data_IF_519461904241
#
_entry.id   IF_519461904241
#
_cell.length_a   1.000
_cell.length_b   1.000
_cell.length_c   1.000
_cell.angle_alpha   90.00
_cell.angle_beta   90.00
_cell.angle_gamma   90.00
#
_symmetry.space_group_name_H-M   'P 1'
#
loop_
_entity.id
_entity.type
_entity.pdbx_description
1 polymer ?
#
# COMPACT_ATOMS: atom_id res chain seq x y z
N UNK A 1 -16.26 -8.41 -51.18
CA UNK A 1 -16.50 -8.99 -49.82
C UNK A 1 -14.92 -8.76 -49.36
N UNK A 2 -13.52 -9.25 -49.69
CA UNK A 2 -12.12 -9.21 -49.28
C UNK A 2 -11.82 -7.60 -49.03
N UNK A 3 -12.17 -6.64 -49.83
CA UNK A 3 -11.90 -5.31 -48.87
C UNK A 3 -12.54 -4.42 -47.71
N UNK A 4 -13.65 -5.21 -47.51
CA UNK A 4 -14.41 -4.73 -46.23
C UNK A 4 -13.86 -5.64 -44.86
N UNK A 5 -13.38 -6.91 -44.88
CA UNK A 5 -13.07 -7.40 -43.79
C UNK A 5 -11.56 -6.65 -43.46
N UNK A 6 -11.05 -6.56 -44.49
CA UNK A 6 -9.21 -5.45 -44.16
C UNK A 6 -9.65 -4.20 -43.12
N UNK A 7 -10.67 -3.62 -43.84
CA UNK A 7 -10.80 -2.24 -42.97
C UNK A 7 -11.16 -2.54 -41.51
N UNK A 8 -12.02 -3.39 -40.77
CA UNK A 8 -12.32 -4.11 -39.99
C UNK A 8 -11.55 -4.98 -39.06
N UNK A 9 -10.15 -5.27 -39.69
CA UNK A 9 -9.49 -5.85 -39.41
C UNK A 9 -8.14 -4.76 -38.92
N UNK A 10 -7.86 -3.86 -39.57
CA UNK A 10 -7.10 -2.39 -39.20
C UNK A 10 -7.63 -1.78 -38.33
N UNK A 11 -9.02 -1.16 -38.20
CA UNK A 11 -9.83 -0.78 -37.12
C UNK A 11 -9.92 -1.41 -36.10
N UNK A 12 -9.39 -2.84 -35.98
CA UNK A 12 -9.43 -3.48 -34.56
C UNK A 12 -7.76 -3.28 -34.41
N UNK A 13 -6.71 -3.65 -35.28
CA UNK A 13 -5.55 -3.35 -34.83
C UNK A 13 -5.06 -1.64 -34.37
N UNK A 14 -5.65 -0.78 -34.68
CA UNK A 14 -5.72 0.56 -34.35
C UNK A 14 -6.33 0.83 -32.97
N UNK A 15 -7.25 0.64 -32.42
CA UNK A 15 -7.77 0.06 -31.22
C UNK A 15 -7.04 -0.70 -30.46
N UNK A 16 -6.57 -1.36 -30.75
CA UNK A 16 -5.61 -2.46 -29.44
C UNK A 16 -4.32 -1.46 -28.79
N UNK A 17 -3.89 -1.06 -30.65
CA UNK A 17 -2.84 0.35 -29.91
C UNK A 17 -2.91 1.59 -29.01
N UNK A 18 -3.93 1.65 -29.62
CA UNK A 18 -4.77 3.11 -28.53
C UNK A 18 -4.34 2.41 -27.13
N UNK A 19 -5.00 1.11 -26.96
CA UNK A 19 -5.79 0.47 -25.58
C UNK A 19 -4.29 0.15 -25.35
N UNK A 20 -3.12 0.02 -25.53
CA UNK A 20 -1.74 -0.21 -25.27
C UNK A 20 -1.01 1.00 -24.62
N UNK A 21 -0.95 1.92 -25.39
CA UNK A 21 -0.67 3.14 -25.48
C UNK A 21 -1.53 3.82 -24.16
N UNK A 22 -2.84 4.20 -23.84
CA UNK A 22 -3.30 4.41 -22.94
C UNK A 22 -3.04 4.08 -21.58
N UNK A 23 -2.68 2.61 -21.89
CA UNK A 23 -2.57 1.48 -20.31
C UNK A 23 -1.06 1.88 -20.20
N UNK A 24 -0.07 2.20 -21.20
CA UNK A 24 1.29 2.71 -20.75
C UNK A 24 1.40 3.59 -20.37
N UNK A 25 0.22 4.80 -20.33
CA UNK A 25 0.94 6.32 -20.24
C UNK A 25 -0.09 6.55 -18.99
N UNK A 26 -0.64 5.42 -18.25
CA UNK A 26 -1.47 5.49 -17.15
C UNK A 26 -0.31 5.06 -15.91
N UNK A 27 0.47 3.98 -16.29
CA UNK A 27 1.21 3.02 -15.36
C UNK A 27 2.30 3.91 -15.19
N UNK A 28 2.67 4.64 -16.56
CA UNK A 28 4.91 5.27 -16.17
C UNK A 28 4.52 6.57 -16.34
N UNK A 29 3.39 7.47 -16.61
CA UNK A 29 3.21 9.32 -16.51
C UNK A 29 1.93 9.14 -15.63
N UNK A 30 0.69 8.56 -15.13
CA UNK A 30 -0.27 9.23 -14.78
C UNK A 30 0.10 8.80 -12.86
N UNK A 31 0.67 7.44 -12.90
CA UNK A 31 0.64 6.71 -11.99
C UNK A 31 2.11 7.60 -10.40
N UNK A 32 3.26 8.14 -11.48
CA UNK A 32 4.02 8.86 -10.79
C UNK A 32 3.86 9.89 -10.44
N UNK A 33 2.74 10.49 -11.39
CA UNK A 33 2.38 11.68 -11.10
C UNK A 33 1.76 12.37 -9.86
N UNK A 34 0.82 11.22 -9.61
CA UNK A 34 -0.45 10.63 -8.27
C UNK A 34 0.79 10.75 -6.83
N UNK A 35 1.47 9.95 -7.40
CA UNK A 35 2.87 9.42 -5.88
C UNK A 35 3.49 10.86 -5.89
N UNK A 36 3.92 11.48 -6.90
CA UNK A 36 4.35 13.24 -6.69
C UNK A 36 4.01 13.71 -6.06
N UNK A 37 2.22 13.81 -6.09
CA UNK A 37 1.52 15.33 -5.00
C UNK A 37 0.68 14.72 -3.71
N UNK A 38 1.09 13.08 -4.02
CA UNK A 38 0.68 12.57 -2.53
C UNK A 38 1.65 12.45 -1.14
N UNK A 39 2.40 13.18 -0.29
CA UNK A 39 2.87 12.64 0.98
C UNK A 39 2.96 11.39 1.48
N UNK A 40 1.95 11.06 1.39
CA UNK A 40 1.17 10.01 2.70
C UNK A 40 1.21 8.91 1.50
N UNK A 41 1.50 8.63 -0.40
CA UNK A 41 2.10 7.79 -0.79
C UNK A 41 3.68 8.20 -0.87
N UNK A 42 4.46 8.77 -0.78
CA UNK A 42 5.63 8.68 -0.81
C UNK A 42 6.38 8.35 0.32
N UNK A 43 6.02 8.88 1.63
CA UNK A 43 6.31 7.78 2.99
C UNK A 43 5.78 6.91 3.14
N UNK A 44 4.63 6.75 2.32
CA UNK A 44 4.61 4.88 2.60
C UNK A 44 5.51 3.53 0.93
N UNK A 45 6.27 4.48 0.43
CA UNK A 45 6.92 3.97 -0.67
C UNK A 45 8.19 3.84 0.25
N UNK A 46 9.05 5.30 0.98
CA UNK A 46 10.12 4.88 1.50
C UNK A 46 9.87 4.30 2.40
N UNK A 47 9.11 3.73 3.07
CA UNK A 47 8.64 2.90 4.60
C UNK A 47 8.93 1.59 3.82
N UNK A 48 7.99 1.18 2.66
CA UNK A 48 8.59 -0.21 1.78
C UNK A 48 10.26 -0.57 2.05
N UNK A 49 10.98 0.96 0.77
CA UNK A 49 12.17 0.34 0.98
C UNK A 49 12.89 -0.02 2.30
N UNK A 50 12.79 1.06 2.91
CA UNK A 50 13.76 0.75 4.42
C UNK A 50 13.20 -0.55 5.08
N UNK A 51 12.30 -1.11 5.03
CA UNK A 51 11.92 -2.77 5.26
C UNK A 51 12.16 -3.60 4.42
N UNK A 52 12.43 -3.17 3.37
CA UNK A 52 12.15 -4.32 2.07
C UNK A 52 11.01 -4.78 1.41
N UNK A 53 9.93 -4.25 2.18
CA UNK A 53 9.11 -5.04 2.03
C UNK A 53 8.30 -4.94 0.45
N UNK A 54 8.64 -5.90 -0.46
CA UNK A 54 8.22 -5.58 -2.50
C UNK A 54 6.39 -6.04 -1.97
N UNK A 55 5.43 -5.11 -1.89
CA UNK A 55 3.88 -5.24 -1.23
C UNK A 55 3.52 -5.65 -3.13
N UNK A 56 4.18 -5.52 -4.04
CA UNK A 56 4.20 -5.81 -5.29
C UNK A 56 4.42 -7.44 -6.02
N UNK A 57 5.20 -7.75 -4.72
CA UNK A 57 5.90 -9.27 -5.49
C UNK A 57 5.35 -10.10 -4.20
N UNK A 58 4.21 -10.96 -4.93
CA UNK A 58 4.21 -11.88 -3.27
C UNK A 58 4.49 -13.45 -3.82
N UNK A 59 5.82 -13.93 -3.13
CA UNK A 59 6.54 -15.15 -3.51
C UNK A 59 6.03 -16.35 -2.20
N UNK A 60 5.78 -17.64 -3.43
CA UNK A 60 5.07 -18.52 -2.62
C UNK A 60 5.89 -18.80 -0.90
N UNK A 61 7.30 -18.63 -1.21
CA UNK A 61 8.16 -18.23 0.19
C UNK A 61 8.15 -17.61 1.27
N UNK A 62 6.67 -16.49 1.16
CA UNK A 62 6.45 -15.65 2.19
C UNK A 62 5.59 -15.84 2.97
N UNK A 63 5.16 -17.35 3.20
CA UNK A 63 3.93 -17.90 3.63
C UNK A 63 3.46 -17.20 4.81
N UNK A 64 4.68 -16.85 5.85
CA UNK A 64 4.98 -17.04 7.13
C UNK A 64 4.76 -15.75 7.39
N UNK A 65 5.27 -14.52 6.68
CA UNK A 65 5.13 -12.93 6.43
C UNK A 65 3.65 -12.60 6.22
N UNK A 66 2.78 -13.33 5.34
CA UNK A 66 1.65 -13.26 4.63
C UNK A 66 1.17 -13.43 5.96
N UNK A 67 0.94 -14.80 6.91
CA UNK A 67 0.45 -14.98 8.14
C UNK A 67 0.28 -13.91 9.05
N UNK A 68 1.51 -13.65 8.94
CA UNK A 68 2.03 -12.22 10.26
C UNK A 68 0.65 -10.75 9.72
N UNK A 69 0.90 -10.68 8.62
CA UNK A 69 0.23 -9.46 8.13
C UNK A 69 -1.40 -9.49 8.80
N UNK A 70 -2.08 -10.84 7.95
CA UNK A 70 -3.07 -11.02 8.13
C UNK A 70 -3.50 -11.07 9.51
N UNK A 71 -2.72 -11.42 10.72
CA UNK A 71 -2.96 -11.79 11.91
C UNK A 71 -2.89 -9.69 12.45
N UNK A 72 -2.03 -9.09 12.43
CA UNK A 72 -1.89 -7.67 12.28
C UNK A 72 -3.16 -7.22 12.29
N UNK A 73 -3.86 -7.24 10.59
CA UNK A 73 -4.32 -6.60 10.08
C UNK A 73 -5.80 -6.84 11.00
N UNK A 74 -6.49 -8.29 11.52
CA UNK A 74 -7.19 -8.69 12.19
C UNK A 74 -7.15 -7.88 13.56
N UNK A 75 -5.83 -7.70 14.22
CA UNK A 75 -5.71 -7.21 15.11
C UNK A 75 -5.93 -5.33 15.01
N UNK A 76 -5.66 -5.14 14.29
CA UNK A 76 -5.92 -3.79 14.09
C UNK A 76 -7.47 -3.11 14.00
N UNK A 77 -8.37 -4.34 13.27
CA UNK A 77 -9.66 -4.41 13.43
C UNK A 77 -10.05 -4.44 14.90
N UNK A 78 -9.56 -5.59 15.24
CA UNK A 78 -10.55 -5.97 16.87
C UNK A 78 -9.75 -4.72 18.09
N UNK A 79 -8.90 -4.07 17.43
CA UNK A 79 -7.97 -3.01 18.93
C UNK A 79 -8.79 -1.94 18.53
N UNK A 80 -9.32 -1.69 17.67
CA UNK A 80 -8.94 0.22 16.93
C UNK A 80 -9.72 0.77 18.07
N UNK A 81 -9.04 1.65 18.37
CA UNK A 81 -9.67 2.58 19.34
C UNK A 81 -10.62 3.25 19.13
N UNK A 82 -11.99 3.13 19.76
CA UNK A 82 -13.08 3.98 19.12
C UNK A 82 -13.23 4.92 20.30
N UNK A 83 -12.33 5.58 19.95
CA UNK A 83 -12.55 7.10 21.42
C UNK A 83 -12.51 6.75 22.85
N UNK A 84 -13.30 7.84 23.48
CA UNK A 84 -12.97 7.50 24.95
C UNK A 84 -14.52 7.04 25.19
N UNK A 85 -14.89 5.92 26.17
CA UNK A 85 -15.72 5.48 26.51
C UNK A 85 -17.04 5.93 26.78
N UNK A 86 -17.82 6.40 26.35
CA UNK A 86 -19.19 7.41 26.70
C UNK A 86 -19.72 6.88 27.84
N UNK A 87 -19.62 6.72 28.84
CA UNK A 87 -19.65 6.91 30.55
C UNK A 87 -18.96 5.80 31.49
N UNK A 88 -18.10 6.88 31.76
CA UNK A 88 -18.01 5.99 33.67
C UNK A 88 -17.73 4.86 34.03
N UNK A 89 -17.08 3.28 33.21
CA UNK A 89 -17.17 2.58 33.54
C UNK A 89 -15.49 2.13 33.90
N UNK A 90 -15.23 1.78 34.90
CA UNK A 90 -14.07 1.56 35.60
C UNK A 90 -13.00 0.88 35.46
N UNK A 91 -14.04 -0.68 35.08
CA UNK A 91 -14.01 -1.82 34.82
C UNK A 91 -13.31 -1.87 33.04
N UNK A 92 -13.19 -0.73 32.70
CA UNK A 92 -12.95 -0.51 31.01
C UNK A 92 -11.44 -0.51 30.88
N UNK A 93 -10.71 -0.32 31.87
CA UNK A 93 -9.17 -0.45 31.88
C UNK A 93 -8.38 -1.74 31.85
N UNK A 94 -8.55 -2.31 30.90
CA UNK A 94 -7.67 -3.62 30.46
C UNK A 94 -6.01 -3.27 30.90
N UNK A 95 -5.29 -4.45 31.15
CA UNK A 95 -4.02 -3.98 31.41
C UNK A 95 -3.13 -3.09 30.85
N UNK A 96 -2.36 -1.84 31.27
CA UNK A 96 -1.78 -1.14 30.25
C UNK A 96 -1.04 -1.38 29.31
N UNK A 97 -0.97 -1.24 27.83
CA UNK A 97 0.34 -1.28 27.08
C UNK A 97 1.42 -0.37 27.72
N UNK A 98 2.40 -1.12 28.53
CA UNK A 98 3.63 -0.10 28.59
C UNK A 98 4.00 0.63 27.35
N UNK A 99 4.22 1.92 27.32
CA UNK A 99 5.07 2.47 26.16
C UNK A 99 6.00 1.42 25.92
N UNK A 100 5.88 1.21 24.03
CA UNK A 100 7.47 0.17 23.75
C UNK A 100 8.04 1.46 23.69
N UNK A 101 9.18 0.37 24.36
CA UNK A 101 10.93 0.99 24.39
C UNK A 101 10.85 1.59 22.87
N UNK A 102 11.37 3.14 22.79
CA UNK A 102 11.81 3.93 21.43
C UNK A 102 12.90 2.68 21.44
N UNK A 103 13.23 1.96 19.96
CA UNK A 103 14.88 1.04 19.92
C UNK A 103 15.95 2.34 19.95
N UNK A 104 16.85 1.82 20.49
CA UNK A 104 18.10 2.43 20.62
C UNK A 104 18.54 3.38 19.49
N UNK A 105 17.98 3.45 18.43
CA UNK A 105 18.34 4.75 17.13
C UNK A 105 18.08 5.83 17.46
N UNK A 106 16.90 6.44 18.84
CA UNK A 106 16.63 7.62 18.50
C UNK A 106 17.80 8.01 19.01
N UNK A 107 18.37 8.30 20.47
CA UNK A 107 19.31 8.80 21.32
C UNK A 107 20.56 9.54 20.08
N UNK A 108 21.03 9.12 19.15
CA UNK A 108 22.04 9.61 18.16
C UNK A 108 21.54 10.67 17.64
N UNK A 109 20.80 11.98 17.56
CA UNK A 109 20.07 12.52 16.56
C UNK A 109 19.95 13.94 17.07
N UNK A 110 20.72 14.16 18.41
CA UNK A 110 20.29 15.22 19.62
C UNK A 110 21.24 15.32 20.34
N UNK A 111 22.91 15.54 19.54
CA UNK A 111 24.16 15.91 19.89
C UNK A 111 24.83 16.61 18.76
N UNK A 112 24.64 17.52 18.31
CA UNK A 112 25.50 18.21 17.32
C UNK A 112 25.16 19.73 16.70
#
# INVERSE_FOLDING_TARGET
MRHTLRHTFIGRLAALGVSVAVLWALFFVAGPRVVAHLPALQHYGAVQDIYGIRSGQLYYTDVEMSQQAEINSRSTWRFTPTGPAKGGDPAAAGPGVAPMAAGPAAAAAVAR
#
